data_IF_024009086094
#
_entry.id   IF_024009086094
#
_cell.length_a   1.000
_cell.length_b   1.000
_cell.length_c   1.000
_cell.angle_alpha   90.00
_cell.angle_beta   90.00
_cell.angle_gamma   90.00
#
_symmetry.space_group_name_H-M   'P 1'
#
loop_
_entity.id
_entity.type
_entity.pdbx_description
1 polymer ?
#
# COMPACT_ATOMS: atom_id res chain seq x y z
N UNK A 1 -53.41 -9.43 5.45
CA UNK A 1 -52.15 -10.09 4.39
C UNK A 1 -51.35 -9.07 3.85
N UNK A 2 -50.00 -8.97 4.84
CA UNK A 2 -48.84 -8.12 4.44
C UNK A 2 -47.91 -8.84 4.38
N UNK A 3 -47.21 -9.52 3.09
CA UNK A 3 -45.86 -10.06 3.04
C UNK A 3 -44.80 -9.18 3.02
N UNK A 4 -44.02 -9.02 4.49
CA UNK A 4 -42.61 -8.71 4.39
C UNK A 4 -41.59 -8.94 3.39
N UNK A 5 -41.37 -8.42 2.20
CA UNK A 5 -40.10 -8.83 1.36
C UNK A 5 -38.84 -8.18 2.39
N UNK A 6 -38.38 -9.59 2.93
CA UNK A 6 -36.70 -9.53 3.07
C UNK A 6 -35.80 -9.39 1.99
N UNK A 7 -36.03 -8.08 1.24
CA UNK A 7 -35.08 -8.26 0.44
C UNK A 7 -33.29 -8.16 1.17
N UNK A 8 -33.02 -9.54 0.92
CA UNK A 8 -31.41 -9.90 1.09
C UNK A 8 -31.03 -9.04 0.23
N UNK A 9 -30.16 -8.54 0.69
CA UNK A 9 -28.55 -7.87 -0.30
C UNK A 9 -27.88 -9.00 -1.00
N UNK A 10 -28.17 -9.18 -2.20
CA UNK A 10 -27.36 -9.63 -3.55
C UNK A 10 -25.63 -9.62 -3.23
N UNK A 11 -24.87 -10.47 -2.02
CA UNK A 11 -24.04 -10.57 -2.12
C UNK A 11 -23.31 -11.27 -3.89
N UNK A 12 -23.10 -9.80 -4.20
CA UNK A 12 -22.30 -10.52 -5.28
C UNK A 12 -21.01 -10.32 -5.25
N UNK A 13 -20.61 -11.90 -5.31
CA UNK A 13 -19.24 -12.26 -4.92
C UNK A 13 -18.76 -11.81 -6.62
N UNK A 14 -18.37 -10.95 -7.12
CA UNK A 14 -17.70 -10.34 -8.52
C UNK A 14 -16.34 -11.50 -8.68
N UNK A 15 -16.65 -12.27 -9.34
CA UNK A 15 -15.38 -13.57 -9.96
C UNK A 15 -14.82 -12.66 -10.62
N UNK A 16 -13.41 -11.77 -10.03
CA UNK A 16 -12.53 -11.37 -10.93
C UNK A 16 -11.32 -12.58 -11.33
N UNK A 17 -11.79 -12.44 -12.70
CA UNK A 17 -11.36 -13.56 -13.58
C UNK A 17 -9.89 -12.75 -14.24
N UNK A 18 -8.79 -12.89 -13.22
CA UNK A 18 -7.72 -12.10 -13.02
C UNK A 18 -6.38 -13.49 -13.15
N UNK A 19 -5.36 -13.25 -13.46
CA UNK A 19 -4.39 -14.24 -13.25
C UNK A 19 -3.75 -14.11 -11.72
N UNK A 20 -3.45 -15.06 -11.42
CA UNK A 20 -3.33 -15.45 -9.77
C UNK A 20 -2.27 -14.58 -9.41
N UNK A 21 -1.09 -14.07 -10.09
CA UNK A 21 -0.32 -12.96 -9.61
C UNK A 21 -0.90 -11.42 -9.26
N UNK A 22 -1.71 -11.61 -9.87
CA UNK A 22 -2.63 -10.19 -9.56
C UNK A 22 -3.50 -10.52 -8.57
N UNK A 23 -4.50 -11.19 -8.46
CA UNK A 23 -5.22 -11.78 -7.13
C UNK A 23 -4.50 -11.94 -5.88
N UNK A 24 -3.28 -12.24 -5.73
CA UNK A 24 -2.53 -12.41 -5.01
C UNK A 24 -1.91 -10.97 -4.33
N UNK A 25 -1.35 -10.44 -5.36
CA UNK A 25 -1.35 -8.66 -5.03
C UNK A 25 -1.99 -7.72 -4.89
N UNK A 26 -3.47 -7.97 -5.06
CA UNK A 26 -4.54 -7.22 -4.44
C UNK A 26 -5.11 -7.91 -3.40
N UNK A 27 -4.74 -8.82 -2.73
CA UNK A 27 -4.82 -9.06 -1.26
C UNK A 27 -3.91 -8.62 -0.62
N UNK A 28 -2.73 -9.04 -1.08
CA UNK A 28 -1.57 -8.63 -0.46
C UNK A 28 -1.58 -6.87 0.03
N UNK A 29 -2.33 -6.12 -0.97
CA UNK A 29 -2.38 -4.58 -1.06
C UNK A 29 -3.57 -4.35 0.20
N UNK A 30 -4.63 -5.27 0.02
CA UNK A 30 -5.53 -5.08 1.20
C UNK A 30 -5.11 -5.08 2.52
N UNK A 31 -4.74 -6.60 2.63
CA UNK A 31 -4.04 -7.10 3.29
C UNK A 31 -3.41 -5.96 4.80
N UNK A 32 -2.02 -5.25 3.96
CA UNK A 32 -1.59 -3.95 4.23
C UNK A 32 -1.91 -2.97 4.73
N UNK A 33 -3.34 -2.37 3.87
CA UNK A 33 -3.51 -1.45 4.22
C UNK A 33 -4.18 -1.16 5.37
N UNK A 34 -5.14 -2.70 5.52
CA UNK A 34 -6.11 -2.80 6.71
C UNK A 34 -5.03 -2.63 8.20
N UNK A 35 -4.27 -3.48 8.09
CA UNK A 35 -3.12 -3.47 9.11
C UNK A 35 -2.54 -2.30 9.58
N UNK A 36 -2.07 -1.42 8.49
CA UNK A 36 -1.52 0.02 8.91
C UNK A 36 -2.83 0.44 9.86
N UNK A 37 -4.14 0.59 8.99
CA UNK A 37 -5.32 1.32 9.68
C UNK A 37 -5.45 0.98 10.93
N UNK A 38 -5.83 -0.38 11.31
CA UNK A 38 -5.59 -0.56 13.26
C UNK A 38 -4.54 -0.12 13.82
N UNK A 39 -3.62 -0.58 13.49
CA UNK A 39 -1.98 0.09 14.38
C UNK A 39 -2.00 1.58 13.55
N UNK A 40 -2.66 2.12 13.49
CA UNK A 40 -2.57 4.07 13.30
C UNK A 40 -1.05 4.49 12.61
N UNK A 41 -0.69 3.52 11.54
CA UNK A 41 0.25 3.93 10.84
C UNK A 41 1.68 3.17 11.13
N UNK A 42 1.66 2.51 12.43
CA UNK A 42 2.93 2.12 13.10
C UNK A 42 3.33 0.97 12.31
N UNK A 43 4.59 1.12 11.26
CA UNK A 43 5.13 0.29 10.61
C UNK A 43 5.74 -0.66 11.53
N UNK A 44 6.45 -0.63 12.63
CA UNK A 44 6.62 -1.56 13.31
C UNK A 44 5.74 -2.79 14.15
N UNK A 45 4.93 -1.88 14.17
CA UNK A 45 3.52 -2.90 15.12
C UNK A 45 3.36 -3.77 13.70
N UNK A 46 3.10 -3.15 12.64
CA UNK A 46 2.45 -3.96 11.31
C UNK A 46 3.17 -4.91 10.66
N UNK A 47 4.54 -4.39 10.48
CA UNK A 47 5.77 -5.27 10.44
C UNK A 47 5.71 -6.86 11.10
N UNK A 48 5.24 -6.81 12.41
CA UNK A 48 4.94 -7.88 13.91
C UNK A 48 4.33 -8.47 13.50
N UNK A 49 3.06 -7.91 13.24
CA UNK A 49 1.66 -8.39 13.04
C UNK A 49 1.47 -9.62 12.07
N UNK A 50 1.93 -8.67 10.87
CA UNK A 50 2.20 -9.49 9.58
C UNK A 50 3.29 -10.70 9.49
N UNK A 51 4.14 -10.36 10.51
CA UNK A 51 5.36 -11.96 10.32
C UNK A 51 6.34 -11.58 9.13
N UNK A 52 6.55 -10.18 9.42
CA UNK A 52 7.34 -10.15 8.40
C UNK A 52 8.24 -8.80 9.07
N UNK A 53 9.61 -8.82 8.40
CA UNK A 53 10.57 -8.04 8.65
C UNK A 53 9.90 -6.47 8.45
N UNK A 54 10.70 -5.28 8.78
CA UNK A 54 10.30 -4.11 8.62
C UNK A 54 10.54 -3.92 6.96
N UNK A 55 12.50 -4.10 6.73
CA UNK A 55 12.26 -3.82 5.78
C UNK A 55 11.96 -4.88 4.62
N UNK A 56 11.11 -5.75 4.31
CA UNK A 56 10.08 -6.22 3.71
C UNK A 56 8.87 -5.75 3.73
N UNK A 57 8.20 -4.64 4.34
CA UNK A 57 6.72 -4.48 5.27
C UNK A 57 7.31 -2.74 4.22
N UNK A 58 8.42 -2.42 4.07
CA UNK A 58 9.23 -1.07 2.98
C UNK A 58 8.57 -1.36 1.66
N UNK A 59 9.20 -2.09 1.31
CA UNK A 59 9.68 -2.71 0.18
C UNK A 59 8.03 -2.95 -0.63
N UNK A 60 7.55 -3.70 0.29
CA UNK A 60 5.76 -4.16 -0.47
C UNK A 60 5.13 -2.99 -0.37
N UNK A 61 5.19 -2.14 0.59
CA UNK A 61 4.52 -0.60 0.66
C UNK A 61 4.88 -0.24 -0.60
N UNK A 62 6.29 0.52 -1.43
CA UNK A 62 6.75 0.69 -2.94
C UNK A 62 5.82 -0.05 -3.78
N UNK A 63 6.52 -1.53 -3.92
CA UNK A 63 6.36 -2.65 -5.04
C UNK A 63 3.99 -2.77 -5.11
N UNK A 64 3.37 -2.16 -4.38
CA UNK A 64 2.27 -2.07 -4.26
C UNK A 64 1.07 -0.62 -4.15
N UNK A 65 2.54 0.28 -4.46
CA UNK A 65 1.73 2.03 -4.96
C UNK A 65 0.45 1.98 -3.50
N UNK A 66 0.54 1.63 -2.29
CA UNK A 66 0.04 2.07 -0.79
C UNK A 66 0.36 3.53 -0.42
N UNK A 67 -0.65 4.58 -0.79
CA UNK A 67 -0.51 5.93 -1.12
C UNK A 67 -0.02 6.47 0.35
N UNK A 68 1.32 7.38 0.77
CA UNK A 68 0.94 7.66 1.93
C UNK A 68 2.61 7.47 2.36
N UNK A 69 3.28 6.23 1.75
CA UNK A 69 4.60 6.10 2.78
C UNK A 69 5.68 6.72 2.19
N UNK A 70 5.29 7.77 1.52
CA UNK A 70 6.45 8.77 0.78
C UNK A 70 7.77 8.77 1.56
N UNK A 71 8.47 7.91 1.21
CA UNK A 71 10.08 7.65 1.73
C UNK A 71 10.69 8.69 1.84
N UNK A 72 10.70 9.57 3.32
CA UNK A 72 11.62 10.73 3.28
C UNK A 72 12.89 10.33 2.95
N UNK A 73 13.21 9.33 2.64
CA UNK A 73 14.72 8.93 2.43
C UNK A 73 15.31 8.52 1.32
N UNK A 74 14.23 9.29 0.28
CA UNK A 74 15.68 9.59 -0.87
C UNK A 74 15.24 11.08 -2.03
N UNK A 75 15.08 11.71 -1.10
CA UNK A 75 15.60 13.28 -1.77
C UNK A 75 15.95 12.96 -3.36
N UNK A 76 15.44 13.53 -4.10
CA UNK A 76 15.86 13.66 -5.85
C UNK A 76 17.63 13.49 -5.93
N UNK A 77 18.19 12.66 -6.02
CA UNK A 77 19.63 12.66 -6.19
C UNK A 77 19.68 12.37 -7.42
N UNK A 78 19.53 12.43 -8.10
CA UNK A 78 19.51 12.75 -9.60
C UNK A 78 19.28 13.99 -10.12
N UNK A 79 19.05 15.20 -10.19
CA UNK A 79 19.03 16.05 -11.04
C UNK A 79 20.48 16.65 -11.00
N UNK A 80 21.37 16.82 -11.82
CA UNK A 80 23.01 16.93 -11.96
C UNK A 80 23.19 17.95 -11.42
N UNK A 81 24.67 17.45 -10.25
CA UNK A 81 25.23 18.95 -9.81
C UNK A 81 26.71 18.94 -11.16
N UNK A 82 27.08 20.17 -11.92
CA UNK A 82 27.71 20.95 -11.13
C UNK A 82 27.29 22.30 -12.09
N UNK A 83 26.78 23.56 -11.29
CA UNK A 83 26.92 24.92 -11.77
C UNK A 83 28.38 25.56 -10.57
N UNK A 84 29.14 25.37 -10.76
CA UNK A 84 30.74 26.04 -9.95
C UNK A 84 30.78 27.74 -10.56
N UNK A 85 29.75 28.15 -11.41
CA UNK A 85 30.31 29.09 -12.08
C UNK A 85 30.09 30.62 -10.68
N UNK A 86 30.53 31.28 -10.95
CA UNK A 86 29.75 33.07 -10.45
C UNK A 86 30.57 33.16 -8.77
N UNK A 87 31.46 32.35 -8.92
CA UNK A 87 32.31 32.97 -7.24
C UNK A 87 33.55 33.63 -7.88
N UNK A 88 33.54 34.49 -8.83
CA UNK A 88 34.74 35.25 -9.02
C UNK A 88 33.93 36.39 -9.29
N UNK A 89 33.77 37.52 -9.29
CA UNK A 89 33.86 38.95 -9.21
C UNK A 89 33.47 39.86 -7.41
#
# INVERSE_FOLDING_TARGET
>A
MIRSGVQQPSNQFVLVAGNLKDSVRAYERSLIIDALNVNGNDKRKVAKLLGISLSSLYRKLRELSIEGFEDNAKAPVEAGVPEVAERLN
#
